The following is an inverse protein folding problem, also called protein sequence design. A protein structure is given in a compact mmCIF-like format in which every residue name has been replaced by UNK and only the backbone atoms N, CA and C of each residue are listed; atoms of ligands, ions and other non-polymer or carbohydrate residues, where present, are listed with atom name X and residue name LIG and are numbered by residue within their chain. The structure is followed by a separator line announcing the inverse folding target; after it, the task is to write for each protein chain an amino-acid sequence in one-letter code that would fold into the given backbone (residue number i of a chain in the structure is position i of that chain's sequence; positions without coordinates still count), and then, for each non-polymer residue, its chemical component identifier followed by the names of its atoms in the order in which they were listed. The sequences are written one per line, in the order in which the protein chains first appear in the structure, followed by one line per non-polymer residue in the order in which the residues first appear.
data_IF_368437391936
#
_entry.id   IF_368437391936
#
_cell.length_a   1.000
_cell.length_b   1.000
_cell.length_c   1.000
_cell.angle_alpha   90.00
_cell.angle_beta   90.00
_cell.angle_gamma   90.00
#
_symmetry.space_group_name_H-M   'P 1'
#
loop_
_entity.id
_entity.type
_entity.pdbx_description
1 polymer ?
#
# COMPACT_ATOMS: atom_id res chain seq x y z
N UNK A 1 -25.32 -9.62 6.52
CA UNK A 1 -24.25 -10.28 7.02
C UNK A 1 -23.44 -10.27 5.52
N UNK A 2 -22.57 -9.09 5.63
CA UNK A 2 -22.18 -8.79 4.09
C UNK A 2 -21.01 -9.92 4.28
N UNK A 3 -20.24 -10.33 2.92
CA UNK A 3 -19.21 -11.64 3.42
C UNK A 3 -18.26 -10.52 2.21
N UNK A 4 -17.26 -10.66 2.58
CA UNK A 4 -16.02 -9.76 2.17
C UNK A 4 -16.13 -10.64 0.51
N UNK A 5 -15.84 -10.26 -0.66
CA UNK A 5 -15.74 -10.48 -1.59
C UNK A 5 -14.01 -10.54 -2.01
N UNK A 6 -13.50 -11.10 -2.36
CA UNK A 6 -11.92 -10.88 -3.17
C UNK A 6 -11.72 -9.80 -3.70
N UNK A 7 -12.17 -8.95 -4.17
CA UNK A 7 -12.51 -7.55 -4.73
C UNK A 7 -12.18 -6.83 -3.61
N UNK A 8 -12.94 -6.84 -2.72
CA UNK A 8 -13.04 -5.90 -1.58
C UNK A 8 -12.14 -6.19 -0.60
N UNK A 9 -11.32 -7.38 -0.61
CA UNK A 9 -10.28 -7.94 0.86
C UNK A 9 -9.25 -7.08 -0.54
N UNK A 10 -8.85 -7.64 -1.62
CA UNK A 10 -7.83 -6.59 -2.61
C UNK A 10 -7.51 -5.14 -2.24
N UNK A 11 -9.07 -4.41 -2.42
CA UNK A 11 -9.08 -3.19 -1.79
C UNK A 11 -8.46 -2.76 -0.80
N UNK A 12 -8.98 -3.45 0.48
CA UNK A 12 -8.49 -3.20 1.81
C UNK A 12 -6.56 -3.27 1.81
N UNK A 13 -6.38 -4.44 0.90
CA UNK A 13 -5.02 -4.64 1.28
C UNK A 13 -4.36 -3.47 0.29
N UNK A 14 -4.56 -2.96 -0.51
CA UNK A 14 -4.01 -2.35 -1.61
C UNK A 14 -3.67 -0.63 0.02
N UNK A 15 -5.20 -0.23 0.21
CA UNK A 15 -5.49 0.64 1.40
C UNK A 15 -4.13 0.26 2.43
N UNK A 16 -4.36 -0.98 3.38
CA UNK A 16 -3.36 -1.39 4.01
C UNK A 16 -1.73 -0.71 3.99
N UNK A 17 -0.90 -1.44 2.80
CA UNK A 17 0.09 -0.93 2.10
C UNK A 17 0.41 0.33 1.55
N UNK A 18 -0.84 1.30 1.90
CA UNK A 18 -0.34 2.64 1.15
C UNK A 18 -0.64 3.41 2.68
N UNK A 19 -1.02 2.97 3.78
CA UNK A 19 -1.12 3.47 5.13
C UNK A 19 0.07 3.23 5.35
N UNK A 20 0.85 1.99 5.47
CA UNK A 20 1.90 1.30 6.01
C UNK A 20 3.16 2.17 5.05
N UNK A 21 3.05 2.49 3.62
CA UNK A 21 4.13 3.22 3.16
C UNK A 21 3.94 4.46 3.94
N UNK A 22 3.01 5.67 3.72
CA UNK A 22 2.68 6.89 4.67
C UNK A 22 3.65 6.59 6.13
N UNK A 23 2.99 5.29 6.82
CA UNK A 23 4.07 5.56 8.05
C UNK A 23 5.52 5.79 7.86
N UNK A 24 5.58 4.75 6.62
CA UNK A 24 7.45 4.52 6.98
C UNK A 24 8.32 5.36 5.44
N UNK A 25 7.04 6.42 5.32
CA UNK A 25 7.90 7.53 4.77
C UNK A 25 9.32 7.75 4.30
N UNK A 26 9.66 8.26 5.59
CA UNK A 26 11.74 8.41 5.71
C UNK A 26 12.18 7.60 5.53
N UNK A 27 11.93 6.36 5.63
CA UNK A 27 12.74 5.36 5.15
C UNK A 27 12.56 4.64 3.92
N UNK A 28 11.22 4.92 3.20
CA UNK A 28 10.78 4.67 1.85
C UNK A 28 12.05 5.48 1.40
N UNK A 29 12.07 7.02 1.60
CA UNK A 29 12.57 7.45 0.79
C UNK A 29 13.94 7.52 0.73
N UNK A 30 14.63 6.87 2.07
CA UNK A 30 16.01 6.91 2.10
C UNK A 30 16.52 5.36 0.79
N UNK A 31 15.61 4.63 0.87
CA UNK A 31 15.64 2.97 -0.18
C UNK A 31 15.56 3.59 -1.68
N UNK A 32 14.49 4.57 -1.76
CA UNK A 32 14.26 5.36 -3.37
C UNK A 32 15.43 6.34 -3.69
N UNK A 33 15.76 6.88 -2.82
CA UNK A 33 17.63 7.88 -3.00
C UNK A 33 18.84 6.56 -3.04
N UNK A 34 18.99 5.70 -2.28
CA UNK A 34 18.98 4.50 -2.94
C UNK A 34 19.35 4.55 -4.12
N UNK A 35 18.18 3.82 -4.63
CA UNK A 35 17.70 3.02 -6.19
C UNK A 35 17.80 3.80 -6.99
N UNK A 36 18.40 5.48 -7.08
CA UNK A 36 17.89 6.36 -8.52
C UNK A 36 19.84 5.59 -8.97
N UNK A 37 19.44 5.99 -10.12
CA UNK A 37 20.60 5.57 -10.88
C UNK A 37 21.37 4.58 -10.99
N UNK A 38 20.57 3.10 -10.33
CA UNK A 38 20.61 1.80 -10.34
C UNK A 38 19.56 1.04 -10.96
N UNK A 39 19.64 0.59 -12.30
CA UNK A 39 18.61 -0.62 -12.90
C UNK A 39 19.25 -1.80 -13.00
N UNK A 40 20.39 -2.65 -12.66
CA UNK A 40 20.42 -4.02 -12.38
C UNK A 40 20.56 -4.42 -11.24
N UNK A 41 21.51 -3.45 -10.15
CA UNK A 41 22.29 -3.30 -9.38
C UNK A 41 21.48 -2.99 -7.53
N UNK A 42 20.05 -2.76 -7.80
CA UNK A 42 19.07 -2.29 -6.63
C UNK A 42 19.33 -3.78 -5.74
N UNK A 43 19.24 -4.66 -5.71
CA UNK A 43 19.14 -5.87 -4.72
C UNK A 43 20.42 -5.98 -4.02
N UNK A 44 21.76 -5.65 -4.43
CA UNK A 44 22.85 -6.22 -3.91
C UNK A 44 22.84 -4.53 -3.33
N UNK A 45 23.01 -3.49 -3.85
CA UNK A 45 23.80 -2.27 -3.38
C UNK A 45 22.70 -1.38 -2.44
N UNK A 46 21.17 -1.71 -2.46
CA UNK A 46 20.35 -1.22 -1.28
C UNK A 46 19.72 -2.10 -0.63
N UNK A 47 20.90 -3.27 -0.37
CA UNK A 47 19.99 -4.47 0.31
C UNK A 47 19.89 -4.05 1.91
N UNK A 48 20.43 -2.95 2.18
CA UNK A 48 20.30 -2.42 4.30
C UNK A 48 19.28 -1.39 3.90
N UNK A 49 18.98 -0.82 2.83
CA UNK A 49 18.07 0.29 3.08
C UNK A 49 16.16 -0.19 2.33
N UNK A 50 16.82 -1.19 1.90
CA UNK A 50 15.61 -2.50 1.40
C UNK A 50 15.45 -2.98 2.49
N UNK A 51 16.25 -3.48 3.36
CA UNK A 51 15.70 -4.45 4.73
C UNK A 51 15.09 -3.17 5.92
N UNK A 52 15.58 -2.06 6.50
CA UNK A 52 15.10 -1.54 6.78
C UNK A 52 13.48 -0.88 6.35
N UNK A 53 13.07 -0.54 5.52
CA UNK A 53 12.16 -0.33 4.34
C UNK A 53 10.75 -1.84 4.92
N UNK A 54 11.20 -2.87 4.82
CA UNK A 54 10.95 -3.67 4.87
C UNK A 54 10.68 -4.21 6.13
N UNK A 55 11.22 -3.75 7.28
CA UNK A 55 10.96 -3.77 8.57
C UNK A 55 10.30 -3.45 9.09
N UNK A 56 10.35 -1.97 8.55
CA UNK A 56 9.04 -0.76 8.85
C UNK A 56 7.67 -1.26 8.29
N UNK A 57 7.58 -1.55 6.87
CA UNK A 57 6.44 -2.18 6.45
C UNK A 57 5.63 -3.31 7.34
N UNK A 58 6.47 -4.41 7.48
CA UNK A 58 5.88 -5.28 8.36
C UNK A 58 5.47 -5.18 9.96
N UNK A 59 5.44 -3.97 10.41
CA UNK A 59 5.03 -3.13 11.63
C UNK A 59 3.62 -2.90 10.96
N UNK A 60 2.95 -2.86 10.02
CA UNK A 60 1.90 -2.65 10.07
C UNK A 60 1.20 -2.90 8.85
N UNK A 61 1.55 -4.14 7.99
CA UNK A 61 0.72 -4.84 7.47
C UNK A 61 0.93 -6.68 8.40
N UNK A 62 0.59 -5.73 9.59
CA UNK A 62 0.47 -7.32 10.47
C UNK A 62 -0.98 -8.03 9.89
N UNK A 63 -1.86 -9.01 10.47
CA UNK A 63 -2.98 -9.77 10.37
C UNK A 63 -3.81 -8.97 11.03
N UNK A 64 -3.31 -8.54 12.26
CA UNK A 64 -4.32 -7.45 13.48
C UNK A 64 -4.47 -6.08 12.58
N UNK A 65 -3.81 -5.92 11.73
CA UNK A 65 -4.12 -4.46 11.29
C UNK A 65 -4.94 -4.87 10.08
N UNK A 66 -4.87 -6.00 8.97
CA UNK A 66 -5.66 -6.30 8.03
C UNK A 66 -7.30 -6.01 9.06
N UNK A 67 -7.48 -7.27 9.57
CA UNK A 67 -8.78 -7.51 10.40
C UNK A 67 -9.44 -6.51 11.19
N UNK A 68 -8.85 -5.34 11.23
CA UNK A 68 -9.03 -3.96 11.98
C UNK A 68 -9.65 -3.17 10.54
N UNK A 69 -8.85 -3.12 9.65
CA UNK A 69 -9.43 -2.59 8.57
C UNK A 69 -10.94 -2.94 7.48
N UNK A 70 -10.92 -4.69 7.78
CA UNK A 70 -12.31 -5.47 7.41
C UNK A 70 -13.23 -5.37 8.38
N UNK A 71 -12.92 -5.03 9.50
CA UNK A 71 -13.50 -4.57 10.82
C UNK A 71 -14.83 -3.10 10.87
N UNK A 72 -13.95 -2.38 10.28
CA UNK A 72 -13.78 -1.16 9.90
C UNK A 72 -14.83 -0.65 8.94
N UNK A 73 -14.31 -1.02 7.88
CA UNK A 73 -15.12 -1.42 6.46
C UNK A 73 -16.49 -2.26 6.77
N UNK A 74 -16.86 -3.35 7.27
CA UNK A 74 -18.02 -3.87 7.67
C UNK A 74 -18.57 -3.25 8.65
N UNK A 75 -18.58 -2.25 9.32
CA UNK A 75 -19.08 -1.43 10.41
C UNK A 75 -19.61 0.00 9.51
N UNK A 76 -19.05 0.62 8.55
CA UNK A 76 -18.98 1.66 7.50
C UNK A 76 -20.35 1.69 6.29
N UNK A 77 -20.22 0.22 6.35
CA UNK A 77 -21.22 -0.51 5.45
C UNK A 77 -22.58 -0.74 6.31
N UNK A 78 -22.18 -1.27 7.18
CA UNK A 78 -23.38 -1.77 8.70
C UNK A 78 -24.55 -0.29 8.53
N UNK A 79 -23.42 1.32 8.45
CA UNK A 79 -24.19 2.25 8.65
C UNK A 79 -24.39 3.47 7.73
N UNK A 80 -24.06 2.33 6.32
CA UNK A 80 -24.58 2.98 5.14
C UNK A 80 -23.83 4.16 4.20
N UNK A 81 -22.68 4.22 5.13
CA UNK A 81 -21.69 5.25 4.47
C UNK A 81 -20.50 4.86 3.64
N UNK A 82 -20.47 3.40 3.18
CA UNK A 82 -19.97 2.95 1.94
C UNK A 82 -20.59 2.56 0.88
N UNK A 83 -20.19 3.40 -0.25
CA UNK A 83 -20.82 2.95 -1.75
C UNK A 83 -19.68 2.38 -2.51
N UNK A 84 -19.62 1.14 -2.50
CA UNK A 84 -18.74 0.40 -3.16
C UNK A 84 -18.29 0.69 -4.61
N UNK A 85 -19.30 1.66 -5.29
CA UNK A 85 -18.67 1.97 -6.97
C UNK A 85 -17.98 3.42 -6.23
N UNK A 86 -18.20 3.89 -5.61
CA UNK A 86 -17.62 4.97 -5.76
C UNK A 86 -16.03 5.03 -4.66
N UNK A 87 -15.60 3.93 -3.64
CA UNK A 87 -14.48 3.24 -3.46
C UNK A 87 -13.41 2.56 -4.52
N UNK A 88 -14.09 1.75 -5.22
CA UNK A 88 -13.38 1.10 -6.46
C UNK A 88 -12.71 2.19 -7.41
N UNK A 89 -13.54 3.60 -7.71
CA UNK A 89 -13.25 4.45 -8.56
C UNK A 89 -12.48 5.01 -7.84
N UNK A 90 -12.49 5.74 -6.65
CA UNK A 90 -11.29 6.39 -5.87
C UNK A 90 -10.08 5.43 -6.16
N UNK A 91 -10.23 4.45 -5.84
CA UNK A 91 -8.74 3.24 -5.53
C UNK A 91 -8.20 3.39 -7.20
N UNK A 92 -8.94 3.18 -8.07
CA UNK A 92 -8.69 3.25 -9.44
C UNK A 92 -7.57 4.37 -10.08
N UNK A 93 -8.61 5.21 -9.39
CA UNK A 93 -7.93 6.70 -9.79
C UNK A 93 -6.76 7.07 -8.86
N UNK A 94 -6.99 7.03 -7.80
CA UNK A 94 -5.47 6.50 -6.96
C UNK A 94 -4.13 6.13 -7.40
N UNK A 95 -4.31 4.86 -8.17
CA UNK A 95 -3.86 4.04 -9.09
C UNK A 95 -3.08 4.50 -9.89
N UNK A 96 -4.41 4.60 -11.03
CA UNK A 96 -3.42 5.46 -12.45
C UNK A 96 -2.80 6.58 -11.75
N UNK A 97 -3.28 7.82 -10.42
CA UNK A 97 -2.00 8.78 -10.18
C UNK A 97 -0.57 8.18 -9.81
N UNK A 98 -0.79 7.35 -8.88
CA UNK A 98 0.47 6.22 -8.47
C UNK A 98 1.22 5.88 -9.49
N UNK A 99 0.96 5.10 -10.82
CA UNK A 99 0.96 4.78 -11.76
C UNK A 99 2.14 5.95 -12.90
N UNK A 100 0.93 6.81 -12.59
CA UNK A 100 1.68 8.49 -12.93
C UNK A 100 3.07 8.92 -12.75
N UNK A 101 2.67 8.99 -11.01
CA UNK A 101 3.85 9.41 -10.46
C UNK A 101 5.09 8.23 -10.04
N UNK A 102 5.15 7.11 -10.07
CA UNK A 102 6.34 5.88 -9.96
C UNK A 102 6.72 5.99 -11.69
N UNK A 103 7.52 6.27 -11.88
CA UNK A 103 8.55 6.14 -13.01
C UNK A 103 9.80 6.61 -13.31
N UNK A 104 10.32 5.60 -11.93
CA UNK A 104 12.11 6.19 -12.36
C UNK A 104 12.38 4.71 -13.36
N UNK A 105 13.25 5.60 -14.14
CA UNK A 105 12.96 4.96 -15.71
C UNK A 105 13.62 3.36 -15.50
N UNK A 106 12.70 2.90 -16.09
CA UNK A 106 13.63 1.49 -16.75
C UNK A 106 13.92 2.02 -18.07
N UNK A 107 15.04 2.11 -18.09
CA UNK A 107 16.16 2.41 -19.52
C UNK A 107 17.56 2.22 -19.36
#
# INVERSE_FOLDING_TARGET
MHILTRAEEEVLFKEMKANALKKCDPIVKEFVECTHGKTVSVLWACRAQHKAMNNCLMEYTTQADMDKLKIQYLNDLADGKVDHAKLQKEQKEKEAKMKKGSAPGVH
#
